data_IF_503872761362
#
_entry.id   IF_503872761362
#
_cell.length_a   1.000
_cell.length_b   1.000
_cell.length_c   1.000
_cell.angle_alpha   90.00
_cell.angle_beta   90.00
_cell.angle_gamma   90.00
#
_symmetry.space_group_name_H-M   'P 1'
#
loop_
_entity.id
_entity.type
_entity.pdbx_description
1 polymer ?
#
# COMPACT_ATOMS: atom_id res chain seq x y z
N UNK A 1 -8.98 -4.81 -4.86
CA UNK A 1 -8.92 -6.05 -5.70
C UNK A 1 -9.24 -5.04 -7.49
N UNK A 2 -10.59 -5.00 -7.39
CA UNK A 2 -11.15 -4.23 -8.42
C UNK A 2 -10.60 -2.93 -9.33
N UNK A 3 -10.26 -2.20 -8.44
CA UNK A 3 -9.27 -1.33 -9.29
C UNK A 3 -7.73 -1.36 -9.55
N UNK A 4 -7.43 -2.32 -9.36
CA UNK A 4 -5.77 -3.02 -9.93
C UNK A 4 -6.42 -4.01 -10.84
N UNK A 5 -7.32 -4.72 -10.83
CA UNK A 5 -7.93 -5.43 -12.18
C UNK A 5 -8.76 -4.38 -13.13
N UNK A 6 -9.12 -3.43 -12.49
CA UNK A 6 -9.74 -2.47 -13.39
C UNK A 6 -8.96 -1.85 -14.39
N UNK A 7 -7.51 -0.88 -13.89
CA UNK A 7 -6.66 -0.75 -14.13
C UNK A 7 -5.36 -1.42 -15.22
N UNK A 8 -5.92 -2.77 -15.07
CA UNK A 8 -4.94 -3.63 -15.80
C UNK A 8 -5.84 -4.26 -17.40
N UNK A 9 -7.27 -4.17 -17.38
CA UNK A 9 -8.20 -4.36 -17.88
C UNK A 9 -8.77 -3.06 -19.26
N UNK A 10 -8.54 -1.77 -18.96
CA UNK A 10 -8.69 -0.70 -19.44
C UNK A 10 -7.90 0.37 -20.00
N UNK A 11 -6.47 -0.23 -20.52
CA UNK A 11 -5.78 0.21 -21.41
C UNK A 11 -3.94 0.59 -20.99
N UNK A 12 -3.43 -0.25 -20.41
CA UNK A 12 -2.27 -0.15 -20.22
C UNK A 12 -1.34 -0.18 -18.86
N UNK A 13 -1.07 -1.01 -18.44
CA UNK A 13 -0.08 -1.19 -17.53
C UNK A 13 1.25 -0.91 -17.14
N UNK A 14 1.53 -0.10 -18.20
CA UNK A 14 2.58 0.84 -18.07
C UNK A 14 2.46 2.21 -18.20
N UNK A 15 1.89 2.80 -18.18
CA UNK A 15 1.07 4.84 -17.38
C UNK A 15 1.57 4.94 -15.87
N UNK A 16 2.62 5.55 -15.93
CA UNK A 16 3.21 5.95 -14.64
C UNK A 16 1.96 6.79 -14.04
N UNK A 17 1.20 7.39 -14.14
CA UNK A 17 0.18 8.70 -13.98
C UNK A 17 -0.73 7.47 -13.62
N UNK A 18 -1.30 6.52 -14.09
CA UNK A 18 -2.63 5.51 -13.24
C UNK A 18 -2.11 4.80 -12.24
N UNK A 19 -0.86 3.99 -12.25
CA UNK A 19 0.11 3.39 -11.25
C UNK A 19 -0.23 4.59 -10.07
N UNK A 20 0.59 6.32 -10.09
CA UNK A 20 0.63 7.14 -8.90
C UNK A 20 -0.78 6.93 -8.74
N UNK A 21 -2.02 7.24 -9.24
CA UNK A 21 -3.05 7.22 -8.93
C UNK A 21 -3.79 6.35 -8.41
N UNK A 22 -3.84 4.69 -8.63
CA UNK A 22 -3.81 3.54 -7.91
C UNK A 22 -3.37 3.30 -6.40
N UNK A 23 -1.90 3.81 -6.36
CA UNK A 23 -0.94 3.93 -5.02
C UNK A 23 -1.72 4.74 -4.20
N UNK A 24 -2.12 6.03 -4.72
CA UNK A 24 -2.98 6.56 -3.35
C UNK A 24 -3.55 5.98 -3.16
N UNK A 25 -4.81 5.70 -4.05
CA UNK A 25 -5.92 5.42 -3.42
C UNK A 25 -5.91 4.03 -2.80
N UNK A 26 -5.37 3.16 -2.63
CA UNK A 26 -4.15 1.94 -2.18
C UNK A 26 -3.90 2.49 -0.54
N UNK A 27 -2.83 3.38 -0.90
CA UNK A 27 -2.51 3.77 0.95
C UNK A 27 -3.12 4.37 1.60
N UNK A 28 -4.44 5.51 0.92
CA UNK A 28 -5.16 6.13 1.71
C UNK A 28 -6.49 5.20 2.35
N UNK A 29 -6.85 4.08 1.56
CA UNK A 29 -7.58 2.70 2.11
C UNK A 29 -6.79 2.18 3.05
N UNK A 30 -5.36 1.67 2.93
CA UNK A 30 -4.82 1.21 4.28
C UNK A 30 -4.68 2.01 5.52
N UNK A 31 -4.16 3.35 5.45
CA UNK A 31 -3.90 3.91 6.28
C UNK A 31 -5.39 4.24 7.12
N UNK A 32 -6.28 4.56 6.25
CA UNK A 32 -7.41 4.57 7.12
C UNK A 32 -7.81 3.19 7.84
N UNK A 33 -8.06 2.75 7.27
CA UNK A 33 -7.76 1.01 8.30
C UNK A 33 -7.07 1.16 9.63
N UNK A 34 -5.98 1.74 9.35
CA UNK A 34 -5.23 1.12 10.30
C UNK A 34 -5.32 2.28 11.41
N UNK A 35 -5.28 3.30 10.88
CA UNK A 35 -6.16 4.69 11.90
C UNK A 35 -7.73 4.13 12.43
N UNK A 36 -8.21 3.67 11.54
CA UNK A 36 -9.40 3.33 12.42
C UNK A 36 -9.31 1.95 13.72
N UNK A 37 -8.31 1.48 13.27
CA UNK A 37 -7.56 0.03 14.22
C UNK A 37 -7.17 0.72 15.51
N UNK A 38 -5.81 1.68 15.66
CA UNK A 38 -5.33 2.33 16.36
C UNK A 38 -6.16 2.87 17.35
N UNK A 39 -7.55 3.97 17.20
CA UNK A 39 -8.80 4.50 17.52
C UNK A 39 -9.12 3.54 18.31
N UNK A 40 -9.64 2.18 17.41
CA UNK A 40 -10.30 0.98 18.57
C UNK A 40 -9.41 0.18 19.88
N UNK A 41 -8.21 0.55 19.48
CA UNK A 41 -7.17 -0.12 20.30
C UNK A 41 -7.38 0.75 21.47
N UNK A 42 -6.82 1.83 21.01
CA UNK A 42 -6.91 3.27 21.98
C UNK A 42 -8.43 3.00 22.67
N UNK A 43 -9.89 3.18 22.41
CA UNK A 43 -11.19 3.41 23.04
C UNK A 43 -11.51 1.95 23.93
N UNK A 44 -11.57 0.42 23.09
CA UNK A 44 -11.44 -0.91 23.51
C UNK A 44 -10.47 -1.21 24.41
N UNK A 45 -9.15 -1.25 24.10
CA UNK A 45 -8.42 -1.67 24.56
C UNK A 45 -7.60 -3.02 23.65
N UNK A 46 -6.84 -3.83 23.97
CA UNK A 46 -6.48 -5.04 23.27
C UNK A 46 -7.67 -6.10 23.53
N UNK A 47 -7.85 -6.49 22.39
CA UNK A 47 -8.97 -8.05 22.51
C UNK A 47 -8.12 -9.07 23.00
N UNK A 48 -8.68 -9.71 24.71
CA UNK A 48 -8.15 -10.74 24.88
C UNK A 48 -8.32 -12.27 24.93
N UNK A 49 -9.24 -12.20 23.47
CA UNK A 49 -9.43 -13.20 23.01
C UNK A 49 -8.15 -13.97 22.68
N UNK A 50 -7.86 -15.13 22.82
CA UNK A 50 -6.70 -15.92 22.60
C UNK A 50 -6.98 -16.74 21.23
N UNK A 51 -6.57 -15.59 20.09
CA UNK A 51 -6.31 -15.75 19.02
C UNK A 51 -5.59 -14.24 17.88
N UNK A 52 -5.24 -14.69 16.72
CA UNK A 52 -5.37 -13.11 16.06
C UNK A 52 -5.85 -12.40 16.07
N UNK A 53 -6.08 -11.49 16.42
CA UNK A 53 -7.22 -10.19 16.08
C UNK A 53 -7.59 -10.32 14.95
N UNK A 54 -8.79 -10.40 14.95
CA UNK A 54 -9.78 -10.94 13.41
C UNK A 54 -8.87 -8.98 12.92
N UNK A 55 -8.53 -7.99 13.11
CA UNK A 55 -8.37 -6.71 12.94
C UNK A 55 -6.88 -6.80 12.12
N UNK A 56 -6.29 -7.37 12.74
CA UNK A 56 -4.89 -6.98 12.89
C UNK A 56 -4.46 -8.77 11.42
N UNK A 57 -5.66 -9.78 11.69
CA UNK A 57 -5.18 -10.94 10.03
C UNK A 57 -5.95 -10.02 8.98
N UNK A 58 -6.97 -9.31 9.04
CA UNK A 58 -7.02 -8.03 7.76
C UNK A 58 -6.16 -7.47 7.45
N UNK A 59 -5.45 -6.82 8.61
CA UNK A 59 -4.49 -5.50 8.03
C UNK A 59 -3.35 -6.62 7.42
N UNK A 60 -2.64 -7.67 8.10
CA UNK A 60 -1.69 -8.85 7.03
C UNK A 60 -1.74 -8.94 5.81
N UNK A 61 -3.50 -9.21 5.72
CA UNK A 61 -3.71 -9.62 3.69
C UNK A 61 -3.37 -8.56 3.42
N UNK A 62 -4.16 -7.24 3.69
CA UNK A 62 -3.91 -5.99 3.03
C UNK A 62 -2.41 -5.63 2.40
N UNK A 63 -1.38 -5.57 3.46
CA UNK A 63 0.02 -5.50 3.81
C UNK A 63 0.46 -6.77 2.66
N UNK A 64 0.17 -7.83 3.12
CA UNK A 64 0.53 -8.35 1.67
C UNK A 64 0.29 -8.17 0.28
N UNK A 65 -0.70 -7.44 0.09
CA UNK A 65 -1.15 -7.06 -1.24
C UNK A 65 -0.57 -5.80 -1.50
N UNK A 66 -0.15 -4.93 -0.50
CA UNK A 66 0.63 -3.45 -0.72
C UNK A 66 2.20 -3.66 -1.27
N UNK A 67 2.60 -5.05 -0.36
CA UNK A 67 3.85 -5.71 -0.86
C UNK A 67 3.92 -6.16 -2.52
N UNK A 68 2.92 -6.63 -3.10
CA UNK A 68 2.94 -7.35 -4.31
C UNK A 68 2.49 -6.41 -5.04
N UNK A 69 1.74 -5.25 -4.67
CA UNK A 69 1.53 -3.99 -5.80
C UNK A 69 2.85 -3.14 -5.88
N UNK A 70 3.56 -2.64 -4.46
CA UNK A 70 4.81 -2.16 -4.69
C UNK A 70 5.67 -3.07 -6.00
N UNK A 71 5.85 -4.03 -5.98
CA UNK A 71 6.68 -4.50 -6.89
C UNK A 71 6.47 -4.25 -8.49
N UNK A 72 4.92 -4.24 -8.17
CA UNK A 72 4.37 -3.75 -10.13
C UNK A 72 4.45 -2.25 -10.01
N UNK A 73 4.94 -1.74 -9.18
CA UNK A 73 4.89 -0.14 -9.24
C UNK A 73 6.59 0.42 -9.49
N UNK A 74 7.19 -0.67 -8.83
CA UNK A 74 8.79 -0.41 -9.21
C UNK A 74 8.85 -0.96 -11.00
N UNK A 75 8.56 -1.94 -11.25
CA UNK A 75 9.21 -2.06 -12.61
C UNK A 75 8.27 -1.14 -13.24
N UNK A 76 6.94 -0.65 -13.15
CA UNK A 76 6.43 1.10 -13.97
C UNK A 76 7.07 2.16 -13.88
N UNK A 77 7.65 2.31 -12.78
CA UNK A 77 7.76 3.61 -12.82
C UNK A 77 9.78 3.66 -13.06
N UNK A 78 10.01 2.26 -13.09
CA UNK A 78 10.87 2.42 -13.53
C UNK A 78 11.96 2.17 -15.51
N UNK A 79 10.84 1.65 -15.70
CA UNK A 79 10.11 2.14 -17.51
C UNK A 79 9.63 3.49 -17.55
N UNK A 80 9.16 3.90 -16.79
CA UNK A 80 8.38 5.24 -16.67
C UNK A 80 9.90 6.82 -16.70
N UNK A 81 10.72 6.14 -15.30
CA UNK A 81 11.84 6.93 -15.57
C UNK A 81 12.98 7.16 -17.28
N UNK A 82 12.70 5.84 -17.86
CA UNK A 82 13.54 5.51 -19.03
C UNK A 82 12.85 6.19 -20.20
N UNK A 83 11.65 7.01 -20.25
CA UNK A 83 10.83 7.85 -21.37
C UNK A 83 10.96 9.08 -20.68
N UNK A 84 11.13 9.71 -21.81
CA UNK A 84 11.53 10.97 -21.89
C UNK A 84 10.05 11.81 -21.35
N UNK A 85 9.01 11.29 -21.86
CA UNK A 85 7.53 12.01 -21.80
C UNK A 85 6.97 12.01 -20.40
N UNK A 86 7.41 11.03 -19.87
CA UNK A 86 6.89 10.31 -18.37
C UNK A 86 7.79 10.66 -17.23
N UNK A 87 9.11 10.41 -17.50
CA UNK A 87 10.44 10.33 -16.41
C UNK A 87 9.98 11.60 -14.89
N UNK A 88 9.47 12.49 -14.93
CA UNK A 88 9.08 13.68 -14.34
C UNK A 88 8.12 12.84 -12.94
N UNK A 89 6.79 12.25 -13.37
CA UNK A 89 5.87 11.21 -13.13
C UNK A 89 6.25 10.12 -12.41
N UNK A 90 7.29 9.67 -12.68
CA UNK A 90 7.77 8.02 -12.74
C UNK A 90 8.78 8.34 -11.30
N UNK A 91 9.68 9.41 -11.12
CA UNK A 91 10.90 10.21 -10.27
C UNK A 91 9.70 10.34 -9.30
N UNK A 92 8.74 10.97 -8.93
CA UNK A 92 7.69 11.64 -7.72
C UNK A 92 7.52 9.88 -7.61
N UNK A 93 6.73 8.99 -8.59
CA UNK A 93 6.16 7.77 -7.84
C UNK A 93 6.96 6.94 -7.32
N UNK A 94 8.38 7.16 -7.67
CA UNK A 94 9.16 6.68 -6.92
C UNK A 94 9.61 6.73 -5.59
N UNK A 95 9.48 7.96 -5.20
CA UNK A 95 9.87 9.01 -3.92
C UNK A 95 8.52 8.28 -3.03
N UNK A 96 7.33 8.80 -3.74
CA UNK A 96 6.11 7.81 -2.70
C UNK A 96 6.41 6.54 -2.57
N UNK A 97 6.93 6.00 -3.54
CA UNK A 97 6.95 4.28 -3.02
C UNK A 97 8.38 4.12 -1.96
N UNK A 98 9.39 4.70 -1.97
CA UNK A 98 10.58 4.95 -1.51
C UNK A 98 9.71 4.70 0.05
N UNK A 99 9.03 6.23 0.73
CA UNK A 99 7.82 6.69 1.55
C UNK A 99 7.14 5.05 2.34
N UNK A 100 6.04 4.76 0.94
CA UNK A 100 5.23 3.45 1.28
C UNK A 100 6.05 2.12 1.90
N UNK A 101 7.08 2.07 1.41
CA UNK A 101 8.22 1.10 1.17
C UNK A 101 8.60 0.57 3.13
N UNK A 102 9.02 2.13 3.37
CA UNK A 102 9.90 2.61 4.72
C UNK A 102 8.66 2.72 5.59
N UNK A 103 7.24 3.08 5.82
CA UNK A 103 5.88 3.17 6.40
C UNK A 103 5.46 1.32 6.86
N UNK A 104 5.97 0.87 5.45
CA UNK A 104 5.23 -0.49 5.82
C UNK A 104 6.14 -1.06 6.64
N UNK A 105 7.53 -1.25 6.18
CA UNK A 105 8.91 -1.52 7.59
C UNK A 105 8.26 -1.45 8.89
N UNK A 106 8.15 -0.09 9.28
CA UNK A 106 7.72 0.27 10.45
C UNK A 106 6.52 -0.18 11.12
N UNK A 107 5.49 -0.43 10.16
CA UNK A 107 3.66 -0.76 10.67
C UNK A 107 3.90 -2.02 10.52
N UNK A 108 4.96 -3.34 10.09
CA UNK A 108 5.47 -4.56 10.09
C UNK A 108 5.73 -4.92 11.30
N UNK A 109 6.96 -3.70 11.79
CA UNK A 109 7.18 -4.13 12.92
C UNK A 109 6.52 -3.84 14.49
N UNK A 110 5.61 -2.89 14.46
CA UNK A 110 4.73 -2.86 15.03
C UNK A 110 3.74 -3.85 15.18
N UNK A 111 3.21 -4.28 14.23
CA UNK A 111 2.30 -5.25 13.90
C UNK A 111 3.09 -7.28 14.48
N UNK A 112 3.84 -6.11 14.14
CA UNK A 112 5.04 -7.79 14.91
C UNK A 112 5.03 -8.48 16.20
N UNK A 113 4.90 -6.71 16.85
CA UNK A 113 5.20 -6.43 18.16
C UNK A 113 3.69 -6.44 19.03
N UNK A 114 2.66 -6.70 18.86
CA UNK A 114 1.30 -6.45 19.44
C UNK A 114 1.22 -4.72 19.75
N UNK A 115 1.80 -4.04 19.27
CA UNK A 115 2.00 -2.96 19.63
C UNK A 115 1.40 -1.63 18.48
#
# INVERSE_FOLDING_TARGET
MLLIVFASLRGGLNQPKRALILIGYCNLAFWLSYVVWMLRLKMVGPSLDIGIDPFAGVLAEWFVLLVLGSAYEVIVFTRGIFSQQQRRIALVGMGVLLIQILTSIQVSYRLLQGV
#
